data_IF_087749722909
#
_entry.id   IF_087749722909
#
_cell.length_a   1.000
_cell.length_b   1.000
_cell.length_c   1.000
_cell.angle_alpha   90.00
_cell.angle_beta   90.00
_cell.angle_gamma   90.00
#
_symmetry.space_group_name_H-M   'P 1'
#
loop_
_entity.id
_entity.type
_entity.pdbx_description
1 polymer ?
#
# COMPACT_ATOMS: atom_id res chain seq x y z
N UNK A 1 19.89 -2.61 17.79
CA UNK A 1 19.30 -1.43 16.80
C UNK A 1 19.69 -2.24 15.12
N UNK A 2 18.53 -2.34 14.62
CA UNK A 2 17.81 -3.02 13.73
C UNK A 2 18.54 -1.98 12.84
N UNK A 3 19.60 -1.80 11.72
CA UNK A 3 19.79 -1.42 10.94
C UNK A 3 18.55 -1.63 9.81
N UNK A 4 18.10 -0.31 9.08
CA UNK A 4 17.25 -0.17 8.14
C UNK A 4 18.04 -1.05 6.49
N UNK A 5 17.68 -1.31 5.98
CA UNK A 5 18.19 -1.69 4.11
C UNK A 5 18.54 -0.45 3.96
N UNK A 6 19.63 0.26 3.52
CA UNK A 6 19.86 1.53 2.55
C UNK A 6 19.38 1.04 1.00
N UNK A 7 18.67 2.90 1.04
CA UNK A 7 17.49 2.58 -0.10
C UNK A 7 18.83 2.02 -1.91
N UNK A 8 20.15 1.46 -1.27
CA UNK A 8 20.64 0.96 -2.63
C UNK A 8 20.36 -0.04 -3.21
N UNK A 9 19.56 -0.92 -2.11
CA UNK A 9 19.72 -2.53 -2.57
C UNK A 9 18.03 -2.48 -2.49
N UNK A 10 17.42 -2.00 -3.42
CA UNK A 10 15.84 -2.08 -3.86
C UNK A 10 16.47 -2.70 -5.58
N UNK A 11 15.47 -3.42 -6.10
CA UNK A 11 15.75 -3.75 -7.54
C UNK A 11 14.67 -3.05 -8.18
N UNK A 12 13.56 -2.54 -7.79
CA UNK A 12 13.26 -0.74 -8.10
C UNK A 12 12.46 -0.26 -7.01
N UNK A 13 11.87 0.67 -7.43
CA UNK A 13 10.79 1.73 -6.62
C UNK A 13 9.45 2.41 -7.19
N UNK A 14 8.78 2.49 -6.51
CA UNK A 14 7.46 2.92 -6.96
C UNK A 14 6.98 4.32 -5.94
N UNK A 15 6.92 5.47 -6.76
CA UNK A 15 6.88 6.88 -6.06
C UNK A 15 5.10 7.07 -5.65
N UNK A 16 4.86 7.58 -4.58
CA UNK A 16 3.88 7.93 -4.13
C UNK A 16 3.24 9.08 -3.87
N UNK A 17 2.32 9.98 -4.49
CA UNK A 17 1.92 10.88 -4.64
C UNK A 17 1.85 11.42 -3.06
N UNK A 18 2.21 12.94 -2.69
CA UNK A 18 2.18 13.42 -1.77
C UNK A 18 0.76 13.10 -0.61
N UNK A 19 -0.31 13.45 -1.36
CA UNK A 19 -2.03 13.02 -1.03
C UNK A 19 -1.92 11.45 -0.63
N UNK A 20 -1.59 11.17 -1.27
CA UNK A 20 -1.85 9.40 -0.93
C UNK A 20 -0.71 9.03 0.26
N UNK A 21 0.59 9.45 0.61
CA UNK A 21 0.67 9.31 2.16
C UNK A 21 0.16 8.17 3.30
N UNK A 22 -0.79 9.07 3.64
CA UNK A 22 -1.41 9.05 4.77
C UNK A 22 -2.03 7.86 4.28
N UNK A 23 -2.54 7.01 3.21
CA UNK A 23 -3.31 5.58 3.27
C UNK A 23 -1.70 4.33 2.34
N UNK A 24 -0.62 4.97 2.42
CA UNK A 24 0.50 3.86 2.15
C UNK A 24 0.51 3.17 3.23
N UNK A 25 0.65 2.86 4.47
CA UNK A 25 1.14 1.84 5.20
C UNK A 25 -0.46 1.07 5.85
N UNK A 26 -1.58 1.62 5.46
CA UNK A 26 -2.90 0.63 5.56
C UNK A 26 -2.55 -0.62 3.93
N UNK A 27 -2.13 0.03 2.60
CA UNK A 27 -2.29 -0.56 1.51
C UNK A 27 -1.22 -1.45 1.80
N UNK A 28 0.42 -1.16 2.15
CA UNK A 28 1.23 -2.07 2.42
C UNK A 28 1.18 -3.84 3.17
N UNK A 29 0.08 -3.00 3.89
CA UNK A 29 -0.50 -4.97 4.65
C UNK A 29 -0.42 -5.77 3.49
N UNK A 30 -1.17 -5.40 2.24
CA UNK A 30 -2.25 -5.31 1.30
C UNK A 30 -0.70 -6.58 0.41
N UNK A 31 -0.30 -5.69 -0.37
CA UNK A 31 1.08 -5.68 -0.83
C UNK A 31 1.84 -6.90 -0.38
N UNK A 32 1.93 -6.57 0.90
CA UNK A 32 2.76 -7.91 1.50
C UNK A 32 2.25 -9.31 1.02
N UNK A 33 0.73 -9.64 1.52
CA UNK A 33 -0.29 -10.71 1.79
C UNK A 33 0.15 -11.06 0.32
N UNK A 34 0.13 -10.21 -0.56
CA UNK A 34 0.10 -10.65 -2.40
C UNK A 34 1.22 -10.54 -2.96
N UNK A 35 2.47 -10.31 -2.16
CA UNK A 35 3.63 -10.31 -2.84
C UNK A 35 4.83 -11.20 -1.88
N UNK A 36 4.26 -12.20 -0.71
CA UNK A 36 5.11 -12.77 0.04
C UNK A 36 6.51 -13.24 0.05
N UNK A 37 6.76 -13.05 -1.34
CA UNK A 37 8.34 -13.71 -1.62
C UNK A 37 9.25 -12.47 -1.62
N UNK A 38 8.57 -11.34 -1.80
CA UNK A 38 9.03 -9.89 -1.59
C UNK A 38 9.55 -9.32 -0.23
N UNK A 39 10.56 -8.44 -0.34
CA UNK A 39 10.96 -7.46 0.70
C UNK A 39 10.72 -6.42 0.64
N UNK A 40 9.06 -5.70 0.69
CA UNK A 40 8.77 -4.32 0.47
C UNK A 40 8.79 -3.21 1.85
N UNK A 41 9.55 -2.39 1.43
CA UNK A 41 10.25 -1.21 2.47
C UNK A 41 9.27 -0.59 2.24
N UNK A 42 8.71 0.85 3.04
CA UNK A 42 8.36 1.93 2.93
C UNK A 42 9.25 3.10 3.26
N UNK A 43 9.75 4.17 2.75
CA UNK A 43 10.18 5.12 3.18
C UNK A 43 9.13 6.22 2.62
N UNK A 44 9.49 7.76 3.13
CA UNK A 44 8.41 8.55 3.18
C UNK A 44 8.77 9.30 0.90
N UNK A 45 7.40 9.24 0.55
CA UNK A 45 7.14 9.20 -0.80
C UNK A 45 7.16 7.81 -1.40
N UNK A 46 7.29 6.77 -1.00
CA UNK A 46 8.18 6.22 -1.88
C UNK A 46 7.80 4.31 -1.66
N UNK A 47 7.82 3.30 -2.27
CA UNK A 47 7.64 1.73 -1.75
C UNK A 47 8.73 1.43 -2.85
N UNK A 48 9.69 1.00 -1.67
CA UNK A 48 10.95 -0.01 -2.53
C UNK A 48 10.44 -1.71 -2.58
N UNK A 49 10.93 -2.18 -4.04
CA UNK A 49 10.93 -3.98 -3.42
C UNK A 49 12.21 -3.98 -3.93
N UNK A 50 12.50 -5.58 -3.28
CA UNK A 50 13.13 -6.27 -3.11
C UNK A 50 13.09 -7.44 -3.66
N UNK A 51 12.55 -7.95 -5.17
CA UNK A 51 12.04 -8.89 -5.77
C UNK A 51 13.18 -10.62 -5.49
N UNK A 52 12.68 -11.54 -5.12
CA UNK A 52 13.08 -12.67 -5.63
C UNK A 52 13.07 -13.57 -6.92
N UNK A 53 12.01 -12.42 -7.76
CA UNK A 53 12.52 -13.33 -9.09
C UNK A 53 11.41 -13.29 -9.90
N UNK A 54 9.96 -13.07 -9.39
CA UNK A 54 8.68 -13.68 -9.12
C UNK A 54 7.17 -12.89 -9.88
N UNK A 55 7.56 -11.68 -10.32
CA UNK A 55 6.96 -11.34 -10.58
C UNK A 55 7.11 -9.73 -11.95
N UNK A 56 6.22 -9.15 -12.90
CA UNK A 56 6.46 -8.36 -13.41
C UNK A 56 6.15 -6.88 -12.83
N UNK A 57 7.14 -6.64 -13.25
CA UNK A 57 7.46 -5.21 -12.50
C UNK A 57 6.35 -3.87 -12.72
N UNK A 58 5.38 -4.13 -13.99
CA UNK A 58 4.57 -3.41 -14.20
C UNK A 58 3.28 -3.86 -13.61
N UNK A 59 3.15 -5.05 -13.15
CA UNK A 59 2.55 -5.49 -12.33
C UNK A 59 2.19 -5.18 -10.71
N UNK A 60 3.53 -4.95 -10.23
CA UNK A 60 3.71 -4.54 -8.92
C UNK A 60 3.19 -3.07 -8.85
N UNK A 61 3.46 -2.18 -9.71
CA UNK A 61 3.59 -0.64 -10.26
C UNK A 61 2.07 -0.58 -9.95
N UNK A 62 1.34 -1.12 -10.38
CA UNK A 62 -0.45 -1.36 -10.90
C UNK A 62 -0.54 -1.26 -9.89
N UNK A 63 -0.10 -2.77 -8.73
CA UNK A 63 -1.05 -3.35 -7.86
C UNK A 63 -0.82 -2.21 -6.71
N UNK A 64 0.57 -1.94 -6.47
CA UNK A 64 0.57 -0.30 -5.64
C UNK A 64 -0.34 0.57 -5.45
N UNK A 65 0.07 1.26 -6.62
CA UNK A 65 -1.08 2.43 -7.34
C UNK A 65 -2.36 2.39 -6.89
N UNK A 66 -3.14 1.19 -7.30
CA UNK A 66 -4.50 0.23 -7.21
C UNK A 66 -4.28 0.32 -5.72
N UNK A 67 -3.96 -0.64 -4.66
CA UNK A 67 -3.96 -0.36 -3.32
C UNK A 67 -3.93 0.55 -2.54
N UNK A 68 -3.41 1.66 -2.69
CA UNK A 68 -3.05 3.48 -2.40
C UNK A 68 -4.42 3.50 -2.52
N UNK A 69 -5.04 3.82 -3.60
CA UNK A 69 -5.95 4.76 -3.99
C UNK A 69 -7.17 3.80 -3.41
N UNK A 70 -7.39 2.68 -3.46
CA UNK A 70 -8.38 2.20 -2.90
C UNK A 70 -8.91 2.47 -1.67
N UNK A 71 -7.73 2.11 -0.95
CA UNK A 71 -7.35 2.74 0.45
C UNK A 71 -7.90 4.52 1.03
N UNK A 72 -7.44 5.40 0.31
CA UNK A 72 -8.01 6.69 0.03
C UNK A 72 -9.14 6.28 -0.13
N UNK A 73 -10.12 5.84 -1.08
CA UNK A 73 -11.50 6.00 -1.34
C UNK A 73 -12.15 5.20 -0.13
N UNK A 74 -11.87 4.26 0.87
CA UNK A 74 -12.42 3.14 1.71
C UNK A 74 -12.18 4.19 3.01
N UNK A 75 -11.06 5.00 3.29
CA UNK A 75 -11.09 5.71 4.04
C UNK A 75 -12.32 7.29 4.55
N UNK A 76 -11.82 8.08 2.90
CA UNK A 76 -12.91 9.08 3.02
C UNK A 76 -14.53 8.79 2.89
N UNK A 77 -14.69 7.33 2.87
CA UNK A 77 -16.40 6.82 2.26
C UNK A 77 -16.56 6.25 3.81
N UNK A 78 -15.90 5.60 4.66
CA UNK A 78 -16.27 4.87 5.65
C UNK A 78 -16.91 4.99 6.48
N UNK A 79 -17.03 6.56 6.98
CA UNK A 79 -18.16 7.51 7.76
C UNK A 79 -19.64 7.51 7.74
N UNK A 80 -19.26 7.72 6.08
CA UNK A 80 -21.01 7.48 5.12
C UNK A 80 -21.00 6.17 5.31
N UNK A 81 -20.58 5.33 4.82
CA UNK A 81 -20.90 3.41 4.61
C UNK A 81 -21.70 3.58 6.42
N UNK A 82 -20.91 3.95 7.50
CA UNK A 82 -20.86 3.43 8.69
C UNK A 82 -22.26 4.44 9.25
N UNK A 83 -22.71 5.29 8.60
CA UNK A 83 -24.13 6.06 9.25
C UNK A 83 -25.01 5.24 8.21
N UNK A 84 -25.03 5.01 6.87
CA UNK A 84 -25.71 4.28 6.23
C UNK A 84 -26.14 2.72 6.90
N UNK A 85 -25.24 2.16 7.20
CA UNK A 85 -25.46 0.74 8.20
C UNK A 85 -26.12 0.98 9.38
N UNK A 86 -25.90 1.98 10.27
CA UNK A 86 -26.40 2.31 11.36
C UNK A 86 -27.77 2.54 11.49
N UNK A 87 -27.98 3.81 10.52
CA UNK A 87 -29.36 3.97 9.84
C UNK A 87 -30.73 2.77 9.48
N UNK A 88 -29.97 1.46 8.69
CA UNK A 88 -30.66 0.66 8.11
C UNK A 88 -31.27 -0.26 9.74
N UNK A 89 -29.67 -0.70 10.37
CA UNK A 89 -29.75 -1.86 11.66
C UNK A 89 -30.20 -1.52 12.55
N UNK A 90 -30.33 -0.05 13.14
CA UNK A 90 -30.81 0.36 14.29
C UNK A 90 -32.24 0.12 14.65
N UNK A 91 -32.71 -0.49 15.48
CA UNK A 91 -34.48 -1.03 16.13
C UNK A 91 -34.37 -0.77 17.42
#
# INVERSE_FOLDING_TARGET
MTKLPDATDADFVVEIPPHFEEYADAAMLRLRALYPACRIARQDGEISVRSSGCFAEDQFRKDVLHFVYREKIYSETLTLRQALVAAVTTR
#
